data_IF_578048422134
#
_entry.id   IF_578048422134
#
_cell.length_a   1.000
_cell.length_b   1.000
_cell.length_c   1.000
_cell.angle_alpha   90.00
_cell.angle_beta   90.00
_cell.angle_gamma   90.00
#
_symmetry.space_group_name_H-M   'P 1'
#
loop_
_entity.id
_entity.type
_entity.pdbx_description
1 polymer ?
#
# COMPACT_ATOMS: atom_id res chain seq x y z
N UNK A 1 -15.88 14.01 -68.69
CA UNK A 1 -14.79 14.77 -69.08
C UNK A 1 -14.96 15.48 -67.46
N UNK A 2 -14.23 14.72 -66.58
CA UNK A 2 -14.69 15.80 -64.81
C UNK A 2 -13.64 15.54 -64.53
N UNK A 3 -12.80 16.91 -64.50
CA UNK A 3 -11.73 16.40 -63.15
C UNK A 3 -11.42 16.62 -61.48
N UNK A 4 -11.10 15.76 -61.12
CA UNK A 4 -11.21 15.68 -59.60
C UNK A 4 -9.89 16.83 -59.25
N UNK A 5 -10.61 17.85 -58.57
CA UNK A 5 -9.31 18.42 -57.69
C UNK A 5 -9.22 17.77 -56.61
N UNK A 6 -8.18 17.21 -56.16
CA UNK A 6 -7.60 17.03 -54.88
C UNK A 6 -7.45 18.25 -54.15
N UNK A 7 -7.82 18.53 -52.94
CA UNK A 7 -7.29 19.35 -51.71
C UNK A 7 -6.17 18.81 -50.83
N UNK A 8 -5.22 18.86 -50.71
CA UNK A 8 -4.06 18.79 -49.89
C UNK A 8 -4.48 19.33 -48.33
N UNK A 9 -4.29 19.11 -47.22
CA UNK A 9 -4.77 20.05 -46.31
C UNK A 9 -3.26 20.67 -46.19
N UNK A 10 -3.15 21.98 -46.00
CA UNK A 10 -1.90 22.38 -45.42
C UNK A 10 -1.35 22.53 -43.87
N UNK A 11 -0.51 21.50 -43.86
CA UNK A 11 0.41 21.54 -42.15
C UNK A 11 0.75 23.16 -41.60
N UNK A 12 0.13 23.60 -40.98
CA UNK A 12 0.77 24.63 -40.25
C UNK A 12 1.83 24.12 -39.53
N UNK A 13 3.08 24.35 -39.92
CA UNK A 13 4.32 24.65 -39.03
C UNK A 13 4.13 26.03 -37.96
N UNK A 14 4.21 25.55 -36.71
CA UNK A 14 4.28 26.70 -35.95
C UNK A 14 5.57 26.75 -35.72
N UNK A 15 7.24 26.97 -36.08
CA UNK A 15 8.02 27.42 -35.66
C UNK A 15 8.26 28.78 -35.07
N UNK A 16 8.54 28.44 -33.54
CA UNK A 16 8.82 29.37 -32.44
C UNK A 16 9.72 29.84 -32.63
N UNK A 17 9.97 30.82 -32.84
CA UNK A 17 11.50 31.74 -33.27
C UNK A 17 11.81 32.48 -31.94
N UNK A 18 12.77 31.59 -30.98
CA UNK A 18 12.95 31.93 -30.51
C UNK A 18 14.18 32.79 -30.52
N UNK A 19 14.06 34.42 -30.54
CA UNK A 19 14.46 35.83 -30.58
C UNK A 19 15.30 35.21 -28.98
N UNK A 20 17.16 34.50 -29.60
CA UNK A 20 18.11 35.05 -28.22
C UNK A 20 18.22 36.96 -28.67
N UNK A 21 17.80 37.31 -27.35
CA UNK A 21 18.12 38.41 -26.84
C UNK A 21 19.53 38.54 -25.91
N UNK A 22 20.72 38.51 -26.42
CA UNK A 22 21.85 38.57 -25.54
C UNK A 22 21.42 39.97 -24.74
N UNK A 23 21.94 39.66 -23.47
CA UNK A 23 21.75 40.70 -22.39
C UNK A 23 23.10 39.84 -21.54
N UNK A 24 24.34 40.52 -21.45
CA UNK A 24 25.53 39.97 -20.47
C UNK A 24 25.50 39.85 -19.00
N UNK A 25 26.78 38.80 -18.54
CA UNK A 25 26.64 39.10 -17.22
C UNK A 25 25.94 39.53 -15.72
N UNK A 26 25.32 38.52 -15.45
CA UNK A 26 25.06 38.57 -13.67
C UNK A 26 25.13 36.98 -13.66
N UNK A 27 26.32 36.65 -13.10
CA UNK A 27 26.45 35.08 -12.65
C UNK A 27 25.52 35.37 -11.19
N UNK A 28 24.62 34.38 -11.41
CA UNK A 28 23.78 33.95 -10.59
C UNK A 28 24.57 33.29 -9.24
N UNK A 29 24.74 33.98 -7.92
CA UNK A 29 25.65 33.14 -6.80
C UNK A 29 25.20 32.07 -6.71
N UNK A 30 25.16 30.85 -6.14
CA UNK A 30 24.94 29.42 -6.10
C UNK A 30 24.07 29.44 -5.77
N UNK A 31 22.85 29.25 -6.61
CA UNK A 31 21.62 28.61 -5.49
C UNK A 31 21.55 27.75 -5.26
N UNK A 32 21.19 28.17 -3.69
CA UNK A 32 21.07 27.08 -2.94
C UNK A 32 19.64 26.60 -3.25
N UNK A 33 20.02 24.60 -3.30
CA UNK A 33 19.54 23.71 -4.07
C UNK A 33 18.29 23.65 -2.67
N UNK A 34 17.21 24.39 -2.82
CA UNK A 34 15.75 24.22 -2.03
C UNK A 34 15.61 22.54 -2.15
N UNK A 35 16.37 21.96 -1.80
CA UNK A 35 15.63 20.36 -1.45
C UNK A 35 14.24 20.66 -0.73
N UNK A 36 13.48 20.57 -1.98
CA UNK A 36 12.18 19.87 -1.67
C UNK A 36 11.86 18.79 -0.80
N UNK A 37 11.77 18.93 0.95
CA UNK A 37 11.86 18.04 1.82
C UNK A 37 10.17 17.59 1.23
N UNK A 38 10.27 16.52 0.01
CA UNK A 38 8.56 15.91 -0.26
C UNK A 38 8.23 15.43 1.29
N UNK A 39 7.38 15.97 2.10
CA UNK A 39 6.41 15.70 3.06
C UNK A 39 5.94 14.35 2.79
N UNK A 40 6.23 13.10 3.19
CA UNK A 40 6.04 12.26 2.90
C UNK A 40 4.15 12.74 3.50
N UNK A 41 3.45 12.89 3.20
CA UNK A 41 1.89 12.39 3.95
C UNK A 41 1.75 11.27 4.26
N UNK A 42 2.01 11.49 5.50
CA UNK A 42 1.34 9.58 6.23
C UNK A 42 -0.32 9.32 5.64
N UNK A 43 -0.41 8.06 4.76
CA UNK A 43 -1.44 7.75 4.31
C UNK A 43 -2.33 6.77 5.25
N UNK A 44 -3.25 7.10 5.71
CA UNK A 44 -4.42 6.45 6.90
C UNK A 44 -4.40 4.78 6.07
N UNK A 45 -4.41 3.80 6.66
CA UNK A 45 -4.51 2.34 6.01
C UNK A 45 -5.52 1.87 7.21
N UNK A 46 -6.94 2.02 6.51
CA UNK A 46 -7.58 1.85 7.44
C UNK A 46 -8.89 1.20 6.63
N UNK A 47 -9.81 -0.11 7.08
CA UNK A 47 -10.58 -0.91 6.56
C UNK A 47 -10.69 -2.29 7.49
N UNK A 48 -12.07 -2.84 6.82
CA UNK A 48 -12.09 -4.13 7.05
C UNK A 48 -11.91 -5.05 5.63
N UNK A 49 -11.29 -6.96 6.12
CA UNK A 49 -11.47 -7.89 5.10
C UNK A 49 -11.80 -9.14 5.57
N UNK A 50 -12.42 -9.56 5.71
CA UNK A 50 -13.75 -10.96 5.95
C UNK A 50 -12.76 -12.20 4.64
N UNK A 51 -12.79 -13.26 5.56
CA UNK A 51 -11.77 -14.33 4.71
C UNK A 51 -12.13 -15.53 5.24
N UNK A 52 -11.20 -16.68 4.78
CA UNK A 52 -10.88 -17.94 5.67
C UNK A 52 -9.67 -18.15 6.06
N UNK A 53 -9.27 -18.38 7.23
CA UNK A 53 -8.10 -19.11 7.48
C UNK A 53 -8.37 -20.66 7.29
N UNK A 54 -6.94 -21.72 6.17
CA UNK A 54 -6.77 -22.99 5.79
C UNK A 54 -5.64 -23.20 7.31
N UNK A 55 -5.21 -24.10 6.35
CA UNK A 55 -4.56 -25.18 7.50
C UNK A 55 -2.93 -24.52 7.91
N UNK A 56 -2.53 -23.66 6.76
CA UNK A 56 -1.13 -22.66 6.62
C UNK A 56 -1.34 -21.62 5.85
N UNK A 57 -2.44 -21.24 5.75
CA UNK A 57 -2.87 -20.03 4.48
C UNK A 57 -3.99 -19.37 5.04
N UNK A 58 -4.10 -17.74 4.71
CA UNK A 58 -4.90 -17.60 4.86
C UNK A 58 -5.24 -16.57 3.37
N UNK A 59 -6.95 -16.01 3.72
CA UNK A 59 -7.36 -15.32 1.82
C UNK A 59 -8.61 -14.34 2.51
N UNK A 60 -8.67 -13.32 2.01
CA UNK A 60 -9.88 -12.65 2.32
C UNK A 60 -10.03 -11.40 1.20
N UNK A 61 -11.48 -10.93 1.46
CA UNK A 61 -11.37 -9.66 0.63
C UNK A 61 -12.18 -8.47 1.30
N UNK A 62 -11.62 -7.40 1.10
CA UNK A 62 -12.21 -6.58 2.21
C UNK A 62 -12.41 -5.02 1.15
N UNK A 63 -12.17 -3.94 1.77
CA UNK A 63 -12.04 -2.63 1.86
C UNK A 63 -11.18 -1.81 2.65
N UNK A 64 -9.97 -1.49 2.05
CA UNK A 64 -8.75 -0.98 2.75
C UNK A 64 -8.56 0.16 2.46
N UNK A 65 -8.54 1.36 3.02
CA UNK A 65 -8.40 2.77 2.07
C UNK A 65 -6.21 3.01 2.71
N UNK A 66 -5.85 3.39 1.16
CA UNK A 66 -6.01 4.05 0.28
C UNK A 66 -6.31 2.60 -0.89
N UNK A 67 -5.79 1.54 -0.24
CA UNK A 67 -5.90 0.42 -1.74
C UNK A 67 -7.31 -0.02 -2.19
N UNK A 68 -8.57 0.73 -1.75
CA UNK A 68 -9.58 0.58 -2.24
C UNK A 68 -10.00 -0.86 -1.97
N UNK A 69 -10.73 -1.96 -2.77
CA UNK A 69 -10.98 -3.00 -3.01
C UNK A 69 -9.50 -3.42 -2.90
N UNK A 70 -9.77 -4.65 -1.67
CA UNK A 70 -8.20 -5.26 -1.42
C UNK A 70 -8.49 -6.73 -1.14
N UNK A 71 -7.52 -7.40 -1.67
CA UNK A 71 -7.30 -8.77 -1.16
C UNK A 71 -6.28 -8.96 -0.43
N UNK A 72 -6.93 -9.98 0.57
CA UNK A 72 -5.87 -10.17 1.35
C UNK A 72 -5.52 -11.89 1.38
N UNK A 73 -3.96 -11.79 1.03
CA UNK A 73 -3.44 -13.42 1.03
C UNK A 73 -1.97 -13.04 1.94
N UNK A 74 -2.19 -14.52 2.65
CA UNK A 74 -0.43 -15.05 3.54
C UNK A 74 -0.50 -16.00 3.71
N UNK A 75 0.65 -16.57 4.53
CA UNK A 75 0.85 -17.94 5.22
C UNK A 75 0.84 -17.51 6.99
N UNK A 76 0.21 -18.12 7.57
CA UNK A 76 -0.36 -18.83 8.76
C UNK A 76 0.17 -19.76 9.21
N UNK A 77 1.01 -19.77 10.47
CA UNK A 77 1.27 -21.12 11.73
C UNK A 77 0.36 -21.12 12.64
N UNK A 78 -0.83 -22.35 12.37
CA UNK A 78 -1.89 -21.98 13.47
C UNK A 78 -1.38 -22.46 14.53
N UNK A 79 -0.15 -23.82 14.61
CA UNK A 79 0.07 -24.48 15.88
C UNK A 79 1.10 -22.95 16.35
N UNK A 80 1.10 -22.53 15.89
CA UNK A 80 2.16 -21.40 16.77
C UNK A 80 1.48 -20.08 16.94
N UNK A 81 0.15 -20.14 16.47
CA UNK A 81 -0.94 -19.04 17.02
C UNK A 81 -1.66 -19.84 18.24
N UNK A 82 -1.64 -21.12 18.22
CA UNK A 82 -2.15 -21.53 19.48
C UNK A 82 -1.62 -21.89 20.83
N UNK A 83 0.16 -21.57 20.60
CA UNK A 83 0.77 -21.87 21.13
C UNK A 83 0.61 -20.33 22.72
N UNK A 84 0.73 -21.11 23.83
CA UNK A 84 0.21 -20.13 25.20
C UNK A 84 1.18 -19.55 25.51
N UNK A 85 1.87 -19.63 24.78
CA UNK A 85 3.53 -18.64 25.06
C UNK A 85 3.87 -18.06 24.01
N UNK A 86 3.77 -17.19 23.35
CA UNK A 86 3.92 -16.23 22.19
C UNK A 86 5.05 -15.55 22.73
N UNK A 87 6.44 -15.04 22.78
CA UNK A 87 7.22 -13.67 23.05
C UNK A 87 6.29 -12.91 22.21
N UNK A 88 6.61 -11.66 22.82
CA UNK A 88 6.55 -10.62 22.19
C UNK A 88 6.91 -9.95 20.80
N UNK A 89 6.31 -9.43 19.96
CA UNK A 89 7.17 -9.13 18.84
C UNK A 89 7.26 -10.83 17.52
N UNK A 90 6.83 -11.80 18.57
CA UNK A 90 6.94 -12.76 17.59
C UNK A 90 6.11 -12.16 16.05
N UNK A 91 6.47 -12.60 15.43
CA UNK A 91 5.81 -12.97 13.90
C UNK A 91 4.49 -13.64 13.31
N UNK A 92 3.20 -13.21 13.87
CA UNK A 92 2.35 -14.28 13.71
C UNK A 92 1.82 -14.59 12.02
N UNK A 93 1.87 -13.57 11.64
CA UNK A 93 1.30 -13.45 10.37
C UNK A 93 2.10 -12.71 9.27
N UNK A 94 2.02 -12.97 8.03
CA UNK A 94 2.67 -12.19 6.99
C UNK A 94 1.59 -12.24 5.66
N UNK A 95 1.22 -10.96 5.34
CA UNK A 95 -0.39 -10.88 4.57
C UNK A 95 0.16 -9.68 3.51
N UNK A 96 0.05 -9.87 2.17
CA UNK A 96 -0.06 -9.01 1.52
C UNK A 96 -2.06 -8.83 1.45
N UNK A 97 -1.82 -7.29 0.85
CA UNK A 97 -2.89 -6.18 0.76
C UNK A 97 -3.05 -5.99 -0.29
N UNK A 98 -3.70 -6.69 -1.69
CA UNK A 98 -3.34 -5.96 -2.98
C UNK A 98 -4.87 -5.33 -3.31
N UNK A 99 -4.35 -4.21 -4.20
CA UNK A 99 -5.32 -3.10 -4.41
C UNK A 99 -5.19 -2.77 -6.01
N UNK A 100 -5.73 -2.24 -6.46
CA UNK A 100 -6.24 -1.84 -7.82
C UNK A 100 -4.43 -1.20 -7.76
N UNK A 101 -3.86 -0.44 -7.49
CA UNK A 101 -3.02 0.68 -7.37
C UNK A 101 -1.21 -0.24 -6.61
N UNK A 102 -1.62 -1.39 -6.34
CA UNK A 102 -0.42 -2.27 -6.02
C UNK A 102 -0.75 -2.65 -4.76
N UNK A 103 0.47 -3.53 -3.98
CA UNK A 103 0.23 -4.53 -2.84
C UNK A 103 0.64 -3.56 -1.74
N UNK A 104 0.39 -3.86 -0.63
CA UNK A 104 1.10 -3.35 0.53
C UNK A 104 1.51 -4.98 1.51
N UNK A 105 2.97 -4.93 1.55
CA UNK A 105 3.03 -6.64 2.68
C UNK A 105 3.14 -5.55 4.16
N UNK A 106 2.36 -6.57 4.72
CA UNK A 106 2.01 -6.78 6.11
C UNK A 106 2.53 -7.72 7.31
N UNK A 107 2.66 -7.20 7.85
CA UNK A 107 3.91 -8.23 9.03
C UNK A 107 3.12 -7.85 10.44
N UNK A 108 1.97 -8.72 10.75
CA UNK A 108 1.64 -8.88 12.17
C UNK A 108 2.22 -9.47 13.45
N UNK A 109 2.11 -9.05 14.75
CA UNK A 109 2.77 -9.34 15.26
C UNK A 109 1.91 -9.74 16.85
N UNK A 110 2.71 -11.15 17.52
CA UNK A 110 1.56 -11.08 18.73
C UNK A 110 1.78 -9.83 19.63
N UNK A 111 0.53 -9.76 20.20
CA UNK A 111 0.82 -8.91 21.32
C UNK A 111 1.55 -9.36 22.92
N UNK A 112 1.70 -8.49 23.86
CA UNK A 112 1.86 -9.46 24.83
C UNK A 112 1.15 -10.42 25.39
N UNK A 113 1.54 -11.02 25.67
CA UNK A 113 1.23 -13.00 26.31
C UNK A 113 -0.33 -13.11 26.00
N UNK A 114 -0.36 -13.41 25.00
CA UNK A 114 -1.92 -14.09 24.12
C UNK A 114 -1.59 -14.67 22.86
N UNK A 115 -2.57 -15.88 23.32
CA UNK A 115 -3.22 -16.75 22.05
C UNK A 115 -4.30 -16.20 21.42
N UNK A 116 -4.06 -16.56 20.31
CA UNK A 116 -5.20 -15.81 19.70
C UNK A 116 -6.63 -16.58 19.73
N UNK A 117 -7.39 -16.42 20.25
CA UNK A 117 -8.30 -17.32 20.70
C UNK A 117 -9.75 -17.60 19.69
N UNK A 118 -10.43 -18.12 19.64
CA UNK A 118 -11.16 -18.63 18.81
C UNK A 118 -12.89 -17.59 18.93
N UNK A 119 -13.01 -16.92 18.01
CA UNK A 119 -14.45 -15.93 18.67
C UNK A 119 -14.25 -14.85 19.38
N UNK A 120 -12.90 -15.07 19.55
CA UNK A 120 -12.60 -13.34 20.66
C UNK A 120 -11.64 -12.38 19.54
N UNK A 121 -11.87 -11.19 19.75
CA UNK A 121 -11.46 -10.16 19.14
C UNK A 121 -9.59 -10.08 19.69
N UNK A 122 -8.48 -10.14 19.24
CA UNK A 122 -7.21 -9.87 18.94
C UNK A 122 -6.84 -8.30 18.90
N UNK A 123 -6.29 -7.88 19.23
CA UNK A 123 -5.31 -6.28 18.57
C UNK A 123 -4.16 -6.94 18.29
N UNK A 124 -3.31 -6.84 17.32
CA UNK A 124 -2.15 -7.45 16.99
C UNK A 124 -1.68 -6.22 16.10
N UNK A 125 -0.15 -5.67 16.89
CA UNK A 125 0.39 -4.94 16.42
C UNK A 125 0.62 -5.40 14.55
N UNK A 126 0.65 -4.63 13.90
CA UNK A 126 1.61 -4.37 12.59
C UNK A 126 2.39 -3.56 11.96
N UNK A 127 3.03 -4.15 11.16
CA UNK A 127 4.22 -3.18 10.33
C UNK A 127 4.10 -3.39 8.79
N UNK A 128 4.16 -2.44 8.12
CA UNK A 128 4.31 -2.12 7.06
C UNK A 128 5.76 -2.37 6.51
N UNK A 129 6.05 -3.35 5.71
CA UNK A 129 7.27 -4.30 5.11
C UNK A 129 7.86 -3.59 3.83
N UNK A 130 6.89 -3.10 3.35
CA UNK A 130 6.93 -2.79 1.69
C UNK A 130 5.88 -3.24 0.86
N UNK A 131 5.73 -2.60 -0.14
CA UNK A 131 4.79 -3.37 -1.68
C UNK A 131 5.44 -3.15 -3.01
N UNK A 132 4.13 -2.99 -3.81
CA UNK A 132 4.66 -2.99 -4.75
C UNK A 132 3.94 -1.19 -5.67
N UNK A 133 3.85 -1.06 -6.65
CA UNK A 133 3.19 -0.25 -7.45
C UNK A 133 3.26 1.28 -7.03
N UNK A 134 2.66 1.77 -6.52
CA UNK A 134 2.17 2.95 -5.67
C UNK A 134 2.80 2.41 -3.94
N UNK A 135 2.62 1.48 -3.72
CA UNK A 135 3.46 1.11 -2.27
C UNK A 135 4.98 0.64 -2.41
N UNK A 136 5.73 0.90 -3.62
CA UNK A 136 6.93 0.07 -3.40
C UNK A 136 7.28 0.41 -2.30
N UNK A 137 7.57 1.70 -1.90
CA UNK A 137 8.38 2.00 -0.67
C UNK A 137 8.10 2.80 0.96
N UNK A 138 6.36 1.92 0.57
CA UNK A 138 5.41 2.17 1.96
C UNK A 138 5.85 1.53 3.12
N UNK A 139 6.09 2.12 4.21
CA UNK A 139 6.80 1.65 5.97
C UNK A 139 5.60 2.73 6.32
N UNK A 140 5.44 1.79 7.86
CA UNK A 140 4.30 2.27 8.18
C UNK A 140 3.92 1.28 9.20
N UNK A 141 3.14 1.39 10.26
CA UNK A 141 2.81 0.67 11.46
C UNK A 141 1.45 0.72 11.86
N UNK A 142 0.37 -0.16 12.69
CA UNK A 142 -0.44 0.22 12.96
C UNK A 142 -1.00 -0.90 14.33
N UNK A 143 -2.69 -1.01 14.20
CA UNK A 143 -3.05 -2.30 14.68
C UNK A 143 -4.22 -2.94 13.69
N UNK A 144 -4.16 -4.07 13.66
CA UNK A 144 -4.84 -4.90 13.39
C UNK A 144 -5.53 -5.75 14.34
N UNK A 145 -7.25 -5.69 14.46
CA UNK A 145 -8.16 -6.46 15.53
C UNK A 145 -8.39 -7.35 14.83
N UNK A 146 -8.45 -8.41 15.04
CA UNK A 146 -8.27 -9.92 14.24
C UNK A 146 -9.34 -10.77 15.20
N UNK A 147 -10.29 -11.33 14.79
CA UNK A 147 -11.70 -12.15 15.18
C UNK A 147 -11.35 -13.21 14.22
N UNK A 148 -11.02 -14.94 14.64
CA UNK A 148 -11.01 -16.16 13.80
C UNK A 148 -12.46 -16.63 14.31
N UNK A 149 -13.13 -17.29 13.29
CA UNK A 149 -13.99 -17.97 13.80
C UNK A 149 -14.11 -19.24 14.32
N UNK A 150 -14.46 -20.19 14.92
CA UNK A 150 -14.57 -21.54 14.88
C UNK A 150 -14.96 -22.44 13.81
N UNK A 151 -15.41 -21.82 12.56
CA UNK A 151 -15.68 -22.46 12.00
C UNK A 151 -14.21 -22.71 10.04
N UNK A 152 -13.28 -21.79 11.07
CA UNK A 152 -12.20 -21.08 10.21
C UNK A 152 -12.25 -19.92 9.25
N UNK A 153 -13.77 -18.85 9.35
CA UNK A 153 -13.45 -17.79 8.84
C UNK A 153 -12.95 -16.79 10.09
N UNK A 154 -12.66 -15.20 9.50
CA UNK A 154 -11.95 -14.60 9.77
C UNK A 154 -12.46 -12.85 9.66
N UNK A 155 -12.31 -12.08 10.83
CA UNK A 155 -12.72 -10.60 10.63
C UNK A 155 -11.70 -9.82 10.86
N UNK A 156 -10.71 -8.70 9.79
CA UNK A 156 -10.39 -8.28 10.35
C UNK A 156 -9.82 -7.23 10.18
N UNK A 157 -9.69 -5.98 11.04
CA UNK A 157 -9.95 -4.22 10.82
C UNK A 157 -8.60 -3.60 11.32
N UNK A 158 -8.00 -3.16 10.06
CA UNK A 158 -7.05 -2.36 10.26
C UNK A 158 -7.17 -0.91 10.19
N UNK A 159 -6.10 -0.21 11.68
CA UNK A 159 -5.97 1.02 11.93
C UNK A 159 -4.82 1.23 12.21
N UNK A 160 -4.07 2.03 10.95
CA UNK A 160 -2.67 2.81 10.92
C UNK A 160 -2.50 3.82 9.99
N UNK A 161 -0.86 3.97 9.89
CA UNK A 161 -0.30 4.89 8.39
C UNK A 161 0.42 4.42 7.92
N UNK A 162 0.53 4.65 6.76
CA UNK A 162 1.73 4.56 5.83
C UNK A 162 2.01 5.42 5.16
N UNK A 163 3.38 5.31 4.74
CA UNK A 163 4.18 7.12 4.72
C UNK A 163 5.58 6.45 3.31
#
# INVERSE_FOLDING_TARGET
>A
MTRKQSTKPAVDSLEGRMLLSGAAHHLPRAGVVEILRVRHVGVALNGTVDGTVGASTVSGVGNVAPLGQATLSGGIDLARLQSTKLRPSTAVLNVTLGGQSGTVQVRLTAGRNRSIGFNTPEALPFSILGGSGAYARAIGSGIATVTVGGDGTFHATFHGRAR
#
